data_IF_083755941545
#
_entry.id   IF_083755941545
#
_cell.length_a   1.000
_cell.length_b   1.000
_cell.length_c   1.000
_cell.angle_alpha   90.00
_cell.angle_beta   90.00
_cell.angle_gamma   90.00
#
_symmetry.space_group_name_H-M   'P 1'
#
loop_
_entity.id
_entity.type
_entity.pdbx_description
1 polymer ?
#
# COMPACT_ATOMS: atom_id res chain seq x y z
N UNK A 1 6.43 -4.47 -50.48
CA UNK A 1 7.36 -3.53 -51.64
C UNK A 1 7.70 -2.20 -51.12
N UNK A 2 9.12 -2.08 -50.77
CA UNK A 2 10.06 -0.90 -52.12
C UNK A 2 9.26 0.35 -51.63
N UNK A 3 10.06 1.19 -51.44
CA UNK A 3 11.38 1.81 -51.48
C UNK A 3 11.62 2.91 -50.27
N UNK A 4 12.90 3.94 -50.73
CA UNK A 4 14.14 3.64 -51.01
C UNK A 4 14.36 5.42 -50.68
N UNK A 5 15.35 5.26 -49.65
CA UNK A 5 16.64 6.51 -50.16
C UNK A 5 16.68 7.70 -50.35
N UNK A 6 17.48 8.46 -49.32
CA UNK A 6 18.50 9.07 -49.70
C UNK A 6 19.11 10.12 -48.12
N UNK A 7 20.60 9.99 -47.57
CA UNK A 7 21.90 10.38 -48.12
C UNK A 7 21.95 11.92 -48.91
N UNK A 8 22.35 12.54 -47.89
CA UNK A 8 23.86 13.54 -48.55
C UNK A 8 24.80 13.99 -47.22
N UNK A 9 25.90 13.38 -47.39
CA UNK A 9 26.79 14.10 -47.10
C UNK A 9 27.25 14.87 -47.73
N UNK A 10 27.94 16.05 -47.29
CA UNK A 10 28.98 16.95 -48.00
C UNK A 10 30.07 17.61 -46.30
N UNK A 11 31.04 16.43 -46.49
CA UNK A 11 32.52 17.18 -45.87
C UNK A 11 33.51 18.37 -46.52
N UNK A 12 33.77 19.19 -46.18
CA UNK A 12 35.00 19.96 -47.00
C UNK A 12 35.66 20.35 -45.95
N UNK A 13 36.82 19.60 -46.21
CA UNK A 13 38.52 20.21 -45.74
C UNK A 13 38.99 21.19 -46.31
N UNK A 14 39.76 22.03 -45.96
CA UNK A 14 41.10 22.78 -46.46
C UNK A 14 42.12 22.72 -45.71
N UNK A 15 43.40 22.73 -45.79
CA UNK A 15 44.26 23.23 -45.02
C UNK A 15 44.75 24.76 -45.66
N UNK A 16 45.69 25.01 -44.79
CA UNK A 16 46.75 25.73 -45.52
C UNK A 16 47.62 26.59 -44.78
N UNK A 17 48.90 26.35 -44.73
CA UNK A 17 50.37 26.67 -44.04
C UNK A 17 50.56 27.46 -44.90
N UNK A 18 51.50 28.62 -44.25
CA UNK A 18 52.90 29.18 -44.75
C UNK A 18 52.99 30.71 -44.30
N UNK A 19 53.40 31.18 -43.84
CA UNK A 19 55.04 31.56 -42.96
C UNK A 19 55.55 32.53 -43.23
N UNK A 20 56.52 32.73 -42.35
CA UNK A 20 57.56 33.70 -42.10
C UNK A 20 58.14 35.04 -42.90
N UNK A 21 58.68 35.94 -41.81
CA UNK A 21 59.48 36.69 -41.58
C UNK A 21 59.24 38.16 -42.00
N UNK A 22 59.77 39.06 -40.61
CA UNK A 22 60.06 40.40 -41.42
C UNK A 22 60.30 41.16 -40.30
N UNK A 23 61.33 41.80 -39.29
CA UNK A 23 61.56 42.59 -38.51
C UNK A 23 60.82 44.32 -38.95
N UNK A 24 60.97 45.15 -37.77
CA UNK A 24 61.20 46.14 -37.63
C UNK A 24 60.44 46.56 -36.74
N UNK A 25 61.72 47.21 -35.45
CA UNK A 25 61.11 47.86 -34.17
C UNK A 25 60.89 49.14 -34.09
N UNK A 26 60.54 50.09 -34.03
CA UNK A 26 59.63 51.39 -33.71
C UNK A 26 59.15 51.59 -31.93
N UNK A 27 59.56 52.84 -31.49
CA UNK A 27 59.63 52.85 -29.68
C UNK A 27 58.61 52.62 -28.73
N UNK A 28 58.80 52.71 -27.65
CA UNK A 28 57.62 52.16 -26.83
C UNK A 28 56.54 53.56 -26.47
N UNK A 29 55.55 53.88 -26.33
CA UNK A 29 55.05 54.56 -25.57
C UNK A 29 54.38 53.93 -24.52
N UNK A 30 54.07 54.89 -23.19
CA UNK A 30 53.77 54.78 -22.09
C UNK A 30 52.76 54.04 -21.92
N UNK A 31 52.78 53.03 -20.69
CA UNK A 31 51.75 52.47 -20.18
C UNK A 31 50.48 53.06 -19.23
N UNK A 32 49.13 53.09 -19.87
CA UNK A 32 47.95 52.98 -19.35
C UNK A 32 47.76 52.29 -18.26
N UNK A 33 47.32 53.21 -16.90
CA UNK A 33 47.03 52.26 -15.82
C UNK A 33 46.11 50.89 -15.94
N UNK A 34 46.32 50.13 -15.47
CA UNK A 34 45.91 49.02 -14.82
C UNK A 34 44.45 48.74 -14.54
N UNK A 35 43.20 48.87 -15.15
CA UNK A 35 41.85 48.24 -14.32
C UNK A 35 42.21 47.13 -13.72
N UNK A 36 41.30 47.39 -12.17
CA UNK A 36 41.11 46.30 -11.32
C UNK A 36 40.68 45.00 -11.59
N UNK A 37 41.20 44.12 -11.84
CA UNK A 37 41.27 42.56 -12.05
C UNK A 37 39.22 42.35 -11.56
N UNK A 38 38.15 42.40 -12.20
CA UNK A 38 36.93 41.77 -12.17
C UNK A 38 37.12 40.89 -11.02
N UNK A 39 36.33 40.45 -9.85
CA UNK A 39 36.32 39.41 -8.86
C UNK A 39 35.66 38.41 -9.74
N UNK A 40 36.39 36.88 -8.87
CA UNK A 40 36.12 35.83 -10.00
C UNK A 40 34.63 35.15 -9.40
N UNK A 41 33.91 35.35 -10.75
CA UNK A 41 32.65 34.22 -10.71
C UNK A 41 33.14 33.02 -9.44
N UNK A 42 31.82 33.01 -8.29
CA UNK A 42 31.87 31.53 -7.23
C UNK A 42 31.57 30.27 -8.10
N UNK A 43 32.56 29.42 -8.06
CA UNK A 43 32.79 28.36 -8.63
C UNK A 43 31.58 27.69 -8.48
N UNK A 44 30.83 27.30 -9.34
CA UNK A 44 29.29 26.45 -9.46
C UNK A 44 29.72 25.51 -8.54
N UNK A 45 28.78 24.84 -7.41
CA UNK A 45 28.91 23.63 -6.50
C UNK A 45 28.93 22.22 -8.14
N UNK A 46 29.75 21.89 -7.60
CA UNK A 46 30.22 20.68 -8.31
C UNK A 46 29.02 19.70 -8.33
N UNK A 47 28.55 19.35 -9.28
CA UNK A 47 27.54 18.09 -8.91
C UNK A 47 27.46 17.25 -8.28
N UNK A 48 26.81 16.80 -7.25
CA UNK A 48 27.02 15.81 -6.79
C UNK A 48 27.17 14.33 -7.38
N UNK A 49 28.87 13.68 -7.20
CA UNK A 49 29.17 12.43 -7.96
C UNK A 49 27.89 11.60 -8.07
N UNK A 50 27.89 10.35 -9.05
CA UNK A 50 26.65 9.67 -9.14
C UNK A 50 27.40 8.66 -8.33
N UNK A 51 26.72 8.26 -7.63
CA UNK A 51 27.04 6.91 -6.59
C UNK A 51 27.93 5.87 -7.54
N UNK A 52 28.96 5.46 -6.97
CA UNK A 52 29.60 4.62 -7.76
C UNK A 52 28.75 3.22 -7.85
N UNK A 53 28.54 2.43 -8.52
CA UNK A 53 27.82 1.05 -8.99
C UNK A 53 29.31 0.19 -8.40
N UNK A 54 28.92 -0.24 -6.96
CA UNK A 54 29.95 -0.92 -6.55
C UNK A 54 30.02 -2.27 -7.20
N UNK A 55 29.06 -3.12 -8.17
CA UNK A 55 29.25 -3.98 -8.74
C UNK A 55 28.84 -5.35 -8.01
N UNK A 56 27.95 -5.14 -6.56
CA UNK A 56 28.12 -6.30 -5.67
C UNK A 56 26.62 -6.81 -5.53
N UNK A 57 26.05 -7.90 -5.47
CA UNK A 57 24.72 -7.75 -5.26
C UNK A 57 24.29 -8.26 -3.77
N UNK A 58 22.79 -7.71 -3.67
CA UNK A 58 22.95 -7.16 -2.35
C UNK A 58 21.43 -8.04 -1.93
N UNK A 59 21.31 -9.28 -1.62
CA UNK A 59 19.74 -10.08 -1.40
C UNK A 59 19.03 -9.67 -0.02
N UNK A 60 17.97 -9.36 0.36
CA UNK A 60 16.84 -9.13 0.97
C UNK A 60 16.00 -10.29 1.26
N UNK A 61 15.84 -10.25 2.43
CA UNK A 61 14.99 -11.65 2.96
C UNK A 61 13.54 -11.21 3.14
N UNK A 62 12.31 -11.37 2.15
CA UNK A 62 11.14 -11.05 2.29
C UNK A 62 10.07 -12.29 2.79
N UNK A 63 9.48 -11.77 3.84
CA UNK A 63 8.63 -12.47 4.31
C UNK A 63 7.01 -11.98 4.47
N UNK A 64 5.96 -12.85 4.42
CA UNK A 64 4.18 -12.89 4.58
C UNK A 64 3.86 -14.11 5.22
N UNK A 65 2.86 -13.79 5.93
CA UNK A 65 2.35 -15.00 6.10
C UNK A 65 1.20 -15.43 5.28
N UNK A 66 0.90 -15.21 4.20
CA UNK A 66 -0.26 -15.43 2.97
C UNK A 66 0.61 -16.59 2.33
N UNK A 67 -0.25 -17.48 1.37
CA UNK A 67 0.14 -18.35 1.45
C UNK A 67 0.74 -17.64 -0.21
N UNK A 68 1.85 -18.89 -0.83
CA UNK A 68 2.75 -18.85 -1.98
C UNK A 68 2.15 -18.61 -3.25
N UNK A 69 0.69 -18.93 -3.20
CA UNK A 69 0.17 -18.24 -4.48
C UNK A 69 -0.86 -17.62 -4.24
N UNK A 70 -0.83 -16.48 -3.25
CA UNK A 70 -2.16 -16.06 -2.99
C UNK A 70 -1.74 -14.65 -4.01
N UNK A 71 -2.64 -13.46 -3.82
CA UNK A 71 -2.38 -12.26 -4.53
C UNK A 71 -1.39 -11.34 -3.59
N UNK A 72 -1.39 -11.69 -2.66
CA UNK A 72 -0.81 -10.61 -1.94
C UNK A 72 0.90 -11.13 -2.44
N UNK A 73 1.03 -12.43 -2.33
CA UNK A 73 2.63 -12.89 -2.70
C UNK A 73 2.43 -11.83 -4.31
N UNK A 74 2.05 -12.60 -5.05
CA UNK A 74 1.91 -11.74 -6.68
C UNK A 74 2.23 -10.37 -6.67
N UNK A 75 1.19 -9.44 -5.61
CA UNK A 75 1.76 -7.76 -5.11
C UNK A 75 3.36 -7.93 -4.46
N UNK A 76 3.68 -8.32 -3.58
CA UNK A 76 4.57 -8.50 -3.01
C UNK A 76 5.70 -8.71 -4.23
N UNK A 77 5.75 -9.79 -4.47
CA UNK A 77 6.97 -10.26 -5.84
C UNK A 77 6.91 -9.44 -7.05
N UNK A 78 5.63 -8.49 -7.86
CA UNK A 78 5.63 -7.17 -8.88
C UNK A 78 6.17 -6.13 -8.53
N UNK A 79 6.20 -5.68 -6.69
CA UNK A 79 6.79 -4.63 -6.55
C UNK A 79 8.32 -4.85 -6.40
N UNK A 80 8.73 -6.30 -5.79
CA UNK A 80 10.22 -6.16 -5.41
C UNK A 80 10.99 -6.77 -6.64
N UNK A 81 10.39 -7.16 -7.70
CA UNK A 81 11.26 -7.71 -9.07
C UNK A 81 10.79 -6.62 -9.98
N UNK A 82 10.24 -5.33 -9.73
CA UNK A 82 10.45 -4.06 -10.52
C UNK A 82 11.58 -3.23 -9.83
N UNK A 83 12.36 -3.32 -8.76
CA UNK A 83 12.91 -2.78 -8.13
C UNK A 83 14.61 -3.58 -8.43
N UNK A 84 14.55 -4.87 -8.48
CA UNK A 84 15.46 -6.20 -9.20
C UNK A 84 15.78 -5.61 -10.48
N UNK A 85 14.82 -5.99 -11.60
CA UNK A 85 15.00 -5.17 -12.72
C UNK A 85 15.79 -3.77 -12.46
N UNK A 86 15.47 -2.85 -12.19
CA UNK A 86 16.02 -1.37 -12.32
C UNK A 86 17.43 -1.27 -11.53
N UNK A 87 17.62 -2.19 -10.51
CA UNK A 87 18.58 -2.48 -10.28
C UNK A 87 19.88 -2.89 -11.11
N UNK A 88 19.37 -3.89 -11.90
CA UNK A 88 19.72 -4.46 -13.45
C UNK A 88 20.57 -6.07 -12.64
N UNK A 89 19.88 -6.03 -11.38
CA UNK A 89 20.09 -7.56 -10.53
C UNK A 89 20.93 -7.74 -9.36
N UNK A 90 21.14 -6.40 -8.81
CA UNK A 90 21.98 -5.93 -8.00
C UNK A 90 21.24 -6.17 -6.64
N UNK A 91 20.11 -5.88 -6.49
CA UNK A 91 18.89 -6.18 -5.13
C UNK A 91 18.56 -7.35 -5.67
N UNK A 92 18.62 -8.45 -5.12
CA UNK A 92 17.77 -9.78 -4.99
C UNK A 92 17.25 -10.06 -3.98
N UNK A 93 15.69 -10.61 -3.99
CA UNK A 93 14.80 -10.97 -3.11
C UNK A 93 14.53 -12.52 -2.34
N UNK A 94 14.52 -12.70 -1.84
CA UNK A 94 14.21 -14.02 -1.48
C UNK A 94 13.00 -14.11 -0.73
N UNK A 95 12.00 -14.70 -1.09
CA UNK A 95 10.34 -14.68 -0.55
C UNK A 95 10.41 -15.71 -0.26
N UNK A 96 9.90 -15.57 1.78
CA UNK A 96 9.31 -16.74 2.44
C UNK A 96 8.10 -16.58 2.74
N UNK A 97 6.81 -17.01 1.82
CA UNK A 97 5.44 -16.96 2.10
C UNK A 97 4.96 -17.99 3.13
N UNK A 98 3.22 -17.64 3.29
CA UNK A 98 3.05 -18.85 4.36
C UNK A 98 3.24 -19.18 5.54
N UNK A 99 3.94 -18.07 6.05
CA UNK A 99 4.77 -17.61 7.31
C UNK A 99 5.51 -18.63 8.03
N UNK A 100 6.23 -18.99 6.55
CA UNK A 100 7.69 -20.09 6.96
C UNK A 100 8.59 -19.73 7.46
N UNK A 101 9.02 -17.94 7.58
CA UNK A 101 10.14 -18.03 8.10
C UNK A 101 9.62 -17.39 9.76
N UNK A 102 8.97 -16.19 9.26
CA UNK A 102 7.67 -15.39 10.37
C UNK A 102 6.30 -15.43 10.32
N UNK A 103 6.13 -15.99 11.74
CA UNK A 103 4.33 -15.96 11.77
C UNK A 103 3.70 -14.84 11.20
N UNK A 104 2.80 -14.57 11.48
CA UNK A 104 1.86 -13.25 11.43
C UNK A 104 2.25 -12.11 12.55
N UNK A 105 2.19 -12.57 13.71
CA UNK A 105 2.65 -11.50 14.91
C UNK A 105 3.66 -11.94 14.79
N UNK A 106 4.90 -12.04 14.13
CA UNK A 106 6.33 -12.47 14.23
C UNK A 106 6.94 -11.14 13.74
N UNK A 107 6.48 -11.16 12.41
CA UNK A 107 6.62 -10.26 11.51
C UNK A 107 7.61 -8.99 11.69
N UNK A 108 6.45 -8.10 12.33
CA UNK A 108 7.10 -6.83 13.02
C UNK A 108 8.78 -6.71 13.95
N UNK A 109 8.57 -7.22 14.75
CA UNK A 109 9.62 -7.68 15.57
C UNK A 109 11.26 -8.43 15.08
N UNK A 110 10.63 -9.57 14.02
CA UNK A 110 11.31 -10.19 13.52
C UNK A 110 11.88 -9.49 12.40
N UNK A 111 11.70 -8.47 11.70
CA UNK A 111 12.11 -7.77 10.94
C UNK A 111 13.04 -6.25 12.01
N UNK A 112 11.93 -5.73 12.43
CA UNK A 112 13.47 -4.94 13.49
C UNK A 112 14.48 -5.66 14.07
N UNK A 113 14.46 -7.00 14.01
CA UNK A 113 15.57 -7.76 15.10
C UNK A 113 16.82 -8.24 13.97
N UNK A 114 16.45 -8.24 12.14
CA UNK A 114 17.07 -8.17 11.78
C UNK A 114 17.51 -9.94 10.88
N UNK A 115 15.85 -10.62 11.59
CA UNK A 115 15.49 -12.19 11.11
C UNK A 115 15.17 -11.80 9.74
N UNK A 116 14.60 -11.28 9.25
CA UNK A 116 14.07 -10.53 7.57
C UNK A 116 14.06 -9.09 7.49
N UNK A 117 14.00 -8.74 6.16
CA UNK A 117 15.16 -7.42 5.50
C UNK A 117 13.80 -6.68 5.41
N UNK A 118 12.44 -7.56 4.84
CA UNK A 118 11.43 -6.80 4.83
C UNK A 118 10.15 -8.02 5.49
N UNK A 119 9.09 -6.97 5.55
CA UNK A 119 8.02 -8.26 6.03
C UNK A 119 6.88 -7.42 5.52
N UNK A 120 5.63 -7.75 5.07
CA UNK A 120 4.27 -7.40 4.47
C UNK A 120 3.49 -8.11 5.58
N UNK A 121 2.59 -7.23 6.50
CA UNK A 121 2.02 -7.52 7.42
C UNK A 121 0.19 -6.82 7.50
N UNK A 122 -0.59 -6.99 8.49
CA UNK A 122 -1.47 -6.11 8.38
C UNK A 122 -1.80 -5.72 10.05
N UNK A 123 -1.51 -4.19 10.33
CA UNK A 123 -1.92 -4.03 11.66
C UNK A 123 -2.51 -4.75 12.76
N UNK A 124 -4.11 -5.49 12.37
CA UNK A 124 -4.78 -6.15 13.05
C UNK A 124 -3.99 -7.41 13.91
N UNK A 125 -2.96 -7.57 13.40
CA UNK A 125 -1.91 -9.20 14.04
C UNK A 125 -1.56 -8.26 15.77
N UNK A 126 -1.04 -6.80 15.59
CA UNK A 126 -0.70 -6.57 16.25
C UNK A 126 -1.23 -4.74 17.44
N UNK A 127 -2.12 -6.17 17.69
CA UNK A 127 -3.05 -5.20 18.99
C UNK A 127 -1.90 -3.99 19.87
N UNK A 128 -2.58 -2.71 20.18
CA UNK A 128 -2.16 -1.56 20.34
C UNK A 128 -0.55 -1.01 20.10
N UNK A 129 -0.67 -1.40 19.44
CA UNK A 129 0.96 -1.00 18.47
C UNK A 129 0.58 -0.17 17.33
N UNK A 130 -0.69 0.02 16.56
CA UNK A 130 -0.34 0.80 15.22
C UNK A 130 -2.58 1.48 15.92
N UNK A 131 -2.55 2.31 16.90
CA UNK A 131 -3.69 2.60 17.10
C UNK A 131 -4.55 3.92 15.85
N UNK A 132 -3.53 4.77 15.54
CA UNK A 132 -3.94 5.63 14.69
C UNK A 132 -4.63 5.35 13.60
N UNK A 133 -3.77 3.78 13.00
CA UNK A 133 -3.49 2.88 11.62
C UNK A 133 -4.89 2.33 11.83
N UNK A 134 -5.15 1.84 13.09
CA UNK A 134 -6.63 1.50 13.32
C UNK A 134 -8.06 2.59 12.73
N UNK A 135 -7.42 3.38 12.71
CA UNK A 135 -8.95 4.29 11.78
C UNK A 135 -9.43 4.39 10.42
N UNK A 136 -8.13 3.05 9.83
CA UNK A 136 -8.98 2.75 8.19
C UNK A 136 -9.91 1.42 8.87
N UNK A 137 -9.53 0.84 9.93
CA UNK A 137 -10.63 -0.41 9.73
C UNK A 137 -11.53 0.28 10.64
N UNK A 138 -12.50 0.97 10.71
CA UNK A 138 -13.89 1.93 11.54
C UNK A 138 -14.70 1.84 10.52
N UNK A 139 -15.99 0.98 10.65
CA UNK A 139 -16.93 0.84 9.38
C UNK A 139 -17.20 2.33 9.80
N UNK A 140 -17.80 2.43 8.65
CA UNK A 140 -18.72 3.92 8.12
C UNK A 140 -17.96 4.79 8.12
N UNK A 141 -17.12 5.23 8.14
CA UNK A 141 -16.14 6.18 7.89
C UNK A 141 -15.94 6.76 6.82
N UNK A 142 -16.74 6.73 5.86
CA UNK A 142 -16.69 7.39 4.57
C UNK A 142 -15.78 6.27 3.41
N UNK A 143 -15.34 5.85 3.78
CA UNK A 143 -14.23 5.01 2.83
C UNK A 143 -15.30 3.92 1.70
N UNK A 144 -14.59 4.41 1.02
CA UNK A 144 -15.46 3.27 -0.29
C UNK A 144 -14.62 2.26 -1.05
N UNK A 145 -13.56 2.11 -1.25
CA UNK A 145 -12.50 1.08 -1.77
C UNK A 145 -11.07 1.21 -1.01
N UNK A 146 -10.55 0.37 -1.64
CA UNK A 146 -9.30 -0.65 -1.03
C UNK A 146 -8.10 0.90 -1.99
N UNK A 147 -8.08 1.29 -2.80
CA UNK A 147 -7.66 2.41 -3.38
C UNK A 147 -7.82 3.43 -2.52
N UNK A 148 -8.85 4.20 -2.19
CA UNK A 148 -9.21 5.16 -0.58
C UNK A 148 -8.58 5.17 0.19
N UNK A 149 -8.98 3.82 1.32
CA UNK A 149 -8.33 3.67 1.80
C UNK A 149 -7.03 3.49 1.95
N UNK A 150 -6.29 3.43 0.77
CA UNK A 150 -4.80 3.16 0.60
C UNK A 150 -4.41 4.80 0.65
N UNK A 151 -4.80 5.83 0.00
CA UNK A 151 -4.80 6.85 -0.62
C UNK A 151 -4.99 7.79 0.86
N UNK A 152 -6.07 7.76 1.53
CA UNK A 152 -6.10 8.01 3.12
C UNK A 152 -4.98 7.53 3.95
N UNK A 153 -4.62 6.57 4.04
CA UNK A 153 -4.12 6.18 4.80
C UNK A 153 -2.45 6.41 4.82
N UNK A 154 -2.30 6.81 3.53
CA UNK A 154 -0.84 7.55 3.09
C UNK A 154 -1.01 8.65 3.65
N UNK A 155 -1.94 9.74 3.02
CA UNK A 155 -2.38 11.13 3.29
C UNK A 155 -2.38 11.19 5.13
N UNK A 156 -2.46 10.64 5.73
CA UNK A 156 -2.63 10.30 7.29
C UNK A 156 -1.00 10.32 7.55
N UNK A 157 -0.44 9.28 7.19
CA UNK A 157 1.09 8.94 7.12
C UNK A 157 2.06 10.37 6.79
N UNK A 158 1.36 11.01 5.94
CA UNK A 158 2.05 12.48 6.05
C UNK A 158 1.82 13.24 6.45
N UNK A 159 0.54 13.79 7.32
CA UNK A 159 -0.01 14.73 7.68
C UNK A 159 -0.18 14.82 9.07
N UNK A 160 -0.35 13.00 9.97
CA UNK A 160 -0.22 12.80 11.60
C UNK A 160 0.74 12.73 12.05
N UNK A 161 1.60 13.28 12.76
CA UNK A 161 2.72 12.49 13.22
C UNK A 161 2.96 11.77 14.33
N UNK A 162 1.61 11.40 14.75
CA UNK A 162 1.18 10.16 15.62
C UNK A 162 1.07 9.22 15.26
N UNK A 163 1.04 8.71 13.85
CA UNK A 163 0.90 7.98 12.35
C UNK A 163 2.08 7.49 12.34
N UNK A 164 3.25 8.32 12.29
CA UNK A 164 4.36 8.19 11.92
C UNK A 164 5.28 7.72 12.95
N UNK A 165 4.94 8.18 13.99
CA UNK A 165 5.67 7.52 15.72
C UNK A 165 5.45 6.15 16.00
N UNK A 166 4.43 5.63 15.14
CA UNK A 166 4.06 4.42 14.96
C UNK A 166 4.92 3.68 14.01
N UNK A 167 5.36 3.62 13.09
CA UNK A 167 6.61 3.40 12.18
C UNK A 167 8.08 3.42 12.27
N UNK A 168 8.74 4.30 13.46
CA UNK A 168 9.42 4.71 13.93
C UNK A 168 10.82 3.42 13.99
N UNK A 169 10.44 2.77 14.02
CA UNK A 169 11.23 1.35 14.14
C UNK A 169 11.89 1.02 12.86
N UNK A 170 10.87 1.16 11.66
CA UNK A 170 11.02 0.26 10.37
C UNK A 170 10.94 1.55 9.43
N UNK A 171 11.71 1.40 7.97
CA UNK A 171 11.73 1.84 7.11
C UNK A 171 10.32 1.58 6.24
N UNK A 172 9.27 2.80 6.23
CA UNK A 172 7.83 2.47 5.40
C UNK A 172 8.30 2.38 3.80
N UNK A 173 8.53 1.08 3.64
CA UNK A 173 8.26 0.84 2.31
C UNK A 173 6.58 1.11 1.20
N UNK A 174 5.40 0.88 2.03
CA UNK A 174 4.32 1.16 1.46
C UNK A 174 2.92 1.22 2.89
N UNK A 175 2.40 1.82 2.63
CA UNK A 175 1.19 1.88 3.61
C UNK A 175 -0.10 1.25 2.31
N UNK A 176 -0.99 0.84 2.88
CA UNK A 176 -2.02 0.30 1.84
C UNK A 176 -3.43 0.13 3.04
N UNK A 177 -4.10 -0.62 2.34
CA UNK A 177 -5.73 -1.40 2.92
C UNK A 177 -6.00 -2.72 2.46
N UNK A 178 -6.38 -3.65 2.59
CA UNK A 178 -6.75 -4.49 2.16
C UNK A 178 -8.57 -4.07 2.00
N UNK A 179 -9.30 -5.02 1.14
CA UNK A 179 -10.53 -4.72 0.53
C UNK A 179 -11.09 -5.06 2.04
N UNK A 180 -12.46 -4.19 2.34
CA UNK A 180 -13.35 -4.45 2.94
C UNK A 180 -13.72 -6.32 3.33
N UNK A 181 -14.29 -6.69 4.29
CA UNK A 181 -14.90 -7.85 4.57
C UNK A 181 -16.56 -7.84 4.15
N UNK A 182 -17.11 -8.42 3.52
CA UNK A 182 -18.29 -8.72 3.31
C UNK A 182 -18.86 -9.41 4.44
N UNK A 183 -20.16 -9.99 4.46
CA UNK A 183 -20.86 -10.87 4.98
C UNK A 183 -20.80 -11.51 4.26
N UNK A 184 -20.08 -13.02 4.69
CA UNK A 184 -20.98 -14.73 4.25
C UNK A 184 -21.30 -15.42 5.17
N UNK A 185 -22.50 -16.20 4.78
CA UNK A 185 -23.47 -16.71 5.65
C UNK A 185 -23.41 -18.35 5.08
N UNK A 186 -24.01 -19.04 5.84
CA UNK A 186 -24.87 -20.50 5.82
C UNK A 186 -26.20 -20.69 6.09
N UNK A 187 -27.00 -20.59 4.83
CA UNK A 187 -28.22 -21.07 4.90
C UNK A 187 -29.40 -20.28 5.43
N UNK A 188 -28.88 -19.07 5.26
CA UNK A 188 -29.52 -17.82 5.80
C UNK A 188 -29.59 -16.82 5.25
N UNK A 189 -29.73 -16.21 4.23
CA UNK A 189 -29.96 -14.70 3.56
C UNK A 189 -30.00 -13.93 4.67
N UNK A 190 -28.89 -12.75 4.15
CA UNK A 190 -29.65 -11.12 5.31
C UNK A 190 -29.95 -10.32 4.26
N UNK A 191 -31.30 -10.04 4.28
CA UNK A 191 -32.24 -9.31 3.82
C UNK A 191 -33.04 -7.88 4.34
N UNK A 192 -32.65 -7.95 5.68
CA UNK A 192 -33.22 -6.85 6.57
C UNK A 192 -31.99 -7.06 8.23
N UNK A 193 -32.65 -5.56 8.63
CA UNK A 193 -31.79 -5.57 9.45
C UNK A 193 -32.43 -6.72 10.93
N UNK A 194 -33.00 -7.32 11.03
CA UNK A 194 -33.43 -8.46 11.93
C UNK A 194 -33.23 -9.71 11.93
N UNK A 195 -32.72 -9.96 10.38
CA UNK A 195 -31.73 -11.15 9.71
C UNK A 195 -30.36 -11.33 10.64
N UNK A 196 -29.96 -9.89 11.11
CA UNK A 196 -28.62 -10.00 12.01
C UNK A 196 -28.62 -11.02 13.03
N UNK A 197 -29.32 -10.49 14.05
CA UNK A 197 -30.40 -10.85 15.30
C UNK A 197 -30.12 -12.23 15.89
N UNK A 198 -29.37 -12.56 16.70
CA UNK A 198 -28.80 -13.88 17.30
C UNK A 198 -27.79 -15.08 16.31
N UNK A 199 -27.39 -14.47 14.89
CA UNK A 199 -26.34 -15.02 14.29
C UNK A 199 -25.05 -14.99 14.95
N UNK A 200 -24.25 -15.85 14.99
CA UNK A 200 -23.00 -16.31 15.38
C UNK A 200 -22.48 -15.65 13.82
N UNK A 201 -21.31 -14.81 13.66
CA UNK A 201 -20.55 -14.25 12.63
C UNK A 201 -19.01 -14.32 13.42
N UNK A 202 -18.26 -15.16 12.62
CA UNK A 202 -16.97 -15.31 13.05
C UNK A 202 -16.31 -13.14 12.11
N UNK A 203 -15.57 -13.01 12.85
CA UNK A 203 -14.46 -11.61 12.33
C UNK A 203 -12.96 -11.87 13.29
N UNK A 204 -12.54 -10.92 12.40
CA UNK A 204 -11.43 -10.77 13.11
C UNK A 204 -11.27 -9.15 13.53
N UNK A 205 -10.70 -8.67 15.11
CA UNK A 205 -10.58 -7.32 15.14
C UNK A 205 -11.73 -6.89 15.78
N UNK A 206 -10.84 -5.94 16.88
CA UNK A 206 -11.73 -5.33 17.95
C UNK A 206 -13.20 -4.58 17.19
N UNK A 207 -12.88 -3.70 15.84
CA UNK A 207 -13.69 -2.71 15.57
C UNK A 207 -14.69 -3.55 14.81
N UNK A 208 -14.48 -4.60 13.81
CA UNK A 208 -15.11 -4.90 13.13
C UNK A 208 -16.18 -6.06 14.40
N UNK A 209 -15.75 -6.66 14.90
CA UNK A 209 -16.85 -7.14 16.43
C UNK A 209 -17.97 -6.70 16.96
N UNK A 210 -17.10 -4.91 17.28
CA UNK A 210 -18.15 -4.05 17.58
C UNK A 210 -20.01 -3.80 16.58
N UNK A 211 -18.64 -3.48 15.56
CA UNK A 211 -19.87 -3.44 14.29
C UNK A 211 -20.97 -4.23 14.03
N UNK A 212 -20.61 -5.53 13.97
CA UNK A 212 -21.64 -6.62 14.14
C UNK A 212 -21.95 -7.24 15.30
N UNK A 213 -21.39 -6.51 15.94
CA UNK A 213 -22.63 -6.39 17.61
C UNK A 213 -23.69 -5.28 17.62
N UNK A 214 -23.52 -4.20 17.34
CA UNK A 214 -24.28 -2.99 16.95
C UNK A 214 -25.40 -3.44 15.81
N UNK A 215 -25.14 -4.22 15.17
CA UNK A 215 -26.06 -4.88 13.83
C UNK A 215 -26.84 -6.18 14.51
N UNK A 216 -26.90 -6.45 16.07
CA UNK A 216 -27.30 -7.24 16.25
C UNK A 216 -27.06 -8.94 16.12
N UNK A 217 -25.71 -9.10 15.56
CA UNK A 217 -25.26 -10.41 15.39
C UNK A 217 -24.50 -10.25 16.56
N UNK A 218 -23.76 -12.12 16.78
CA UNK A 218 -23.16 -11.92 18.26
C UNK A 218 -21.49 -12.70 17.59
N UNK A 219 -20.28 -11.14 17.55
CA UNK A 219 -19.15 -11.79 16.92
C UNK A 219 -18.39 -13.31 17.65
N UNK A 220 -17.78 -13.66 16.61
CA UNK A 220 -16.75 -14.85 17.10
C UNK A 220 -15.40 -14.58 16.65
N UNK A 221 -14.42 -14.77 17.27
CA UNK A 221 -13.05 -13.98 17.41
C UNK A 221 -12.44 -15.79 17.42
N UNK A 222 -11.69 -15.92 15.78
CA UNK A 222 -11.02 -17.23 15.92
C UNK A 222 -10.01 -16.77 14.19
N UNK A 223 -8.90 -17.39 15.06
CA UNK A 223 -8.01 -17.52 13.50
C UNK A 223 -8.53 -17.37 12.21
N UNK A 224 -7.98 -17.08 10.99
CA UNK A 224 -8.21 -17.05 10.00
C UNK A 224 -8.43 -18.25 9.46
N UNK A 225 -7.23 -18.73 9.62
CA UNK A 225 -7.03 -20.40 9.08
C UNK A 225 -8.18 -21.83 9.70
N UNK A 226 -8.61 -21.27 10.95
CA UNK A 226 -9.54 -21.92 11.43
C UNK A 226 -11.33 -21.86 10.98
N UNK A 227 -11.32 -20.62 9.95
CA UNK A 227 -12.68 -20.46 9.97
C UNK A 227 -13.54 -21.32 9.06
N UNK A 228 -12.96 -21.82 7.84
CA UNK A 228 -13.39 -23.16 7.11
C UNK A 228 -14.03 -24.29 7.58
N UNK A 229 -13.17 -24.89 8.52
CA UNK A 229 -13.81 -25.75 9.49
C UNK A 229 -14.67 -25.06 10.40
N UNK A 230 -14.88 -24.13 11.13
CA UNK A 230 -15.89 -23.34 12.24
C UNK A 230 -17.32 -23.45 11.36
N UNK A 231 -16.92 -23.13 10.42
CA UNK A 231 -18.54 -22.79 9.43
C UNK A 231 -18.75 -23.81 9.17
N UNK A 232 -17.92 -24.78 8.02
CA UNK A 232 -18.47 -26.04 7.80
C UNK A 232 -19.53 -27.32 8.91
N UNK A 233 -18.62 -27.01 10.24
CA UNK A 233 -19.20 -27.99 11.37
C UNK A 233 -20.43 -27.17 11.77
N UNK A 234 -20.66 -25.94 11.69
CA UNK A 234 -21.78 -24.85 12.43
C UNK A 234 -21.43 -24.37 13.68
N UNK A 235 -20.30 -24.48 13.74
CA UNK A 235 -19.64 -23.55 14.84
C UNK A 235 -20.12 -21.94 14.97
N UNK A 236 -20.11 -21.28 13.85
CA UNK A 236 -20.73 -20.23 13.72
C UNK A 236 -21.73 -20.66 12.39
N UNK A 237 -23.00 -18.97 12.41
CA UNK A 237 -23.31 -19.08 11.25
C UNK A 237 -23.06 -17.99 10.22
N UNK A 238 -21.98 -17.24 10.18
CA UNK A 238 -20.98 -17.06 8.81
C UNK A 238 -19.83 -16.11 9.18
N UNK A 239 -19.22 -15.58 8.67
CA UNK A 239 -18.05 -14.76 8.21
C UNK A 239 -18.21 -13.60 8.02
N UNK A 240 -17.04 -13.00 8.42
CA UNK A 240 -16.63 -11.38 7.67
C UNK A 240 -14.82 -12.02 7.35
N UNK A 241 -14.81 -11.96 6.42
CA UNK A 241 -13.20 -11.69 5.76
C UNK A 241 -13.18 -10.37 4.28
N UNK A 242 -12.10 -9.80 4.35
CA UNK A 242 -11.61 -9.81 2.77
C UNK A 242 -11.60 -10.45 1.73
N UNK A 243 -12.29 -9.89 0.73
CA UNK A 243 -12.07 -10.81 -0.41
C UNK A 243 -10.71 -11.60 -0.56
N UNK A 244 -9.83 -11.14 -0.68
CA UNK A 244 -8.63 -11.61 -0.55
C UNK A 244 -8.70 -13.30 0.04
N UNK A 245 -9.02 -13.11 1.40
CA UNK A 245 -9.08 -14.08 2.48
C UNK A 245 -9.88 -14.98 2.04
N UNK A 246 -11.02 -14.71 1.00
CA UNK A 246 -12.32 -15.61 0.92
C UNK A 246 -11.04 -16.65 -0.24
N UNK A 247 -10.49 -16.45 -1.07
CA UNK A 247 -10.04 -17.20 -2.04
C UNK A 247 -9.19 -17.59 -1.83
N UNK A 248 -7.66 -17.25 -0.70
CA UNK A 248 -6.76 -17.83 -0.36
C UNK A 248 -7.08 -18.75 0.50
N UNK A 249 -8.49 -19.26 1.61
CA UNK A 249 -8.23 -20.06 2.49
C UNK A 249 -9.78 -21.07 1.64
N UNK A 250 -10.42 -20.75 0.75
CA UNK A 250 -11.29 -20.98 -0.46
C UNK A 250 -12.80 -20.79 0.81
N UNK A 251 -13.21 -20.05 1.54
CA UNK A 251 -14.47 -19.71 2.39
C UNK A 251 -15.39 -19.91 1.17
N UNK A 252 -15.14 -19.69 0.23
CA UNK A 252 -16.61 -19.49 -0.54
C UNK A 252 -17.33 -21.27 -1.08
N UNK A 253 -16.52 -22.15 -0.15
CA UNK A 253 -16.97 -23.62 -0.61
C UNK A 253 -18.16 -23.96 0.22
N UNK A 254 -17.82 -23.37 1.83
CA UNK A 254 -19.21 -23.64 2.52
C UNK A 254 -20.13 -23.66 2.92
N UNK A 255 -20.57 -21.60 1.87
CA UNK A 255 -21.10 -20.96 2.43
C UNK A 255 -22.06 -21.09 1.36
N UNK A 256 -23.58 -20.31 0.94
CA UNK A 256 -24.64 -20.46 0.36
C UNK A 256 -24.99 -18.43 -0.18
N UNK A 257 -24.49 -17.84 0.76
CA UNK A 257 -24.69 -16.36 0.53
C UNK A 257 -23.80 -15.47 0.82
N UNK A 258 -23.53 -14.48 0.14
CA UNK A 258 -22.33 -12.97 0.57
C UNK A 258 -23.20 -11.80 0.52
N UNK A 259 -23.24 -11.48 1.77
CA UNK A 259 -24.27 -10.11 1.56
C UNK A 259 -22.83 -8.95 1.54
N UNK A 260 -22.82 -7.83 0.23
CA UNK A 260 -21.92 -7.20 -0.30
C UNK A 260 -21.53 -5.88 0.60
N UNK A 261 -22.10 -6.21 1.63
CA UNK A 261 -21.56 -5.09 3.17
C UNK A 261 -20.38 -4.52 3.39
N UNK A 262 -20.09 -3.82 3.59
CA UNK A 262 -18.28 -3.26 4.06
C UNK A 262 -18.90 -3.36 5.21
N UNK A 263 -17.95 -4.48 6.23
CA UNK A 263 -17.98 -4.92 7.66
C UNK A 263 -16.39 -3.62 8.11
N UNK A 264 -15.43 -3.95 7.58
CA UNK A 264 -14.63 -2.96 7.91
C UNK A 264 -13.62 -3.52 7.10
N UNK A 265 -12.52 -2.40 6.48
CA UNK A 265 -11.18 -2.65 5.72
C UNK A 265 -9.75 -2.85 7.17
N UNK A 266 -8.87 -2.99 6.63
CA UNK A 266 -7.88 -3.77 7.04
C UNK A 266 -6.18 -2.76 6.77
N UNK A 267 -5.90 -1.92 7.56
CA UNK A 267 -4.75 -1.73 7.18
C UNK A 267 -3.47 -2.60 7.21
N UNK A 268 -2.77 -2.33 6.42
CA UNK A 268 -1.47 -2.84 5.89
C UNK A 268 -0.07 -2.36 6.02
N UNK A 269 0.79 -3.13 5.58
CA UNK A 269 2.01 -2.27 5.62
C UNK A 269 3.15 -3.19 4.84
N UNK A 270 4.11 -2.34 4.06
CA UNK A 270 5.54 -3.14 3.82
C UNK A 270 6.48 -2.31 4.29
N UNK A 271 7.42 -3.11 5.76
CA UNK A 271 8.15 -2.38 6.52
C UNK A 271 9.23 -3.14 6.10
N UNK A 272 10.32 -2.29 6.02
CA UNK A 272 12.09 -2.71 6.13
C UNK A 272 12.32 -2.84 7.28
N UNK A 273 13.58 -3.37 7.33
CA UNK A 273 14.51 -3.33 8.44
C UNK A 273 15.41 -2.02 8.08
N UNK A 274 15.77 -1.06 8.83
CA UNK A 274 16.36 0.32 8.59
C UNK A 274 18.24 -0.02 8.75
N UNK A 275 18.62 -0.97 9.28
CA UNK A 275 19.93 -1.37 8.78
C UNK A 275 20.23 -2.00 7.69
N UNK A 276 19.40 -2.79 7.21
CA UNK A 276 19.02 -3.63 6.01
C UNK A 276 19.16 -2.46 5.47
N UNK A 277 18.13 -1.48 4.79
CA UNK A 277 18.18 -0.17 4.34
C UNK A 277 19.22 0.65 4.05
N UNK A 278 20.00 0.85 5.52
CA UNK A 278 21.10 1.67 5.33
C UNK A 278 22.65 0.81 5.18
N UNK A 279 22.54 0.16 4.85
CA UNK A 279 23.82 -0.89 4.39
C UNK A 279 23.71 -0.89 2.89
N UNK A 280 22.32 -0.53 2.23
CA UNK A 280 22.40 -0.68 0.60
C UNK A 280 23.57 0.61 0.12
N UNK A 281 24.19 0.62 -1.10
CA UNK A 281 24.55 1.72 -1.25
C UNK A 281 23.73 2.58 -1.74
N UNK A 282 23.95 4.32 -1.77
CA UNK A 282 22.68 5.49 -2.03
C UNK A 282 22.25 5.21 -3.67
N UNK A 283 22.52 4.21 -4.50
CA UNK A 283 22.29 4.17 -6.02
C UNK A 283 20.92 3.18 -5.58
N UNK A 284 20.88 1.88 -4.89
CA UNK A 284 20.26 1.04 -4.31
C UNK A 284 19.20 1.62 -3.53
N UNK A 285 19.40 2.32 -2.30
CA UNK A 285 18.15 2.94 -1.84
C UNK A 285 17.27 4.14 -2.37
N UNK A 286 18.30 4.37 -3.34
CA UNK A 286 17.15 5.41 -4.42
C UNK A 286 16.39 4.84 -5.11
N UNK A 287 16.58 3.37 -6.30
CA UNK A 287 15.54 2.66 -6.49
C UNK A 287 14.57 2.19 -5.52
N UNK A 288 14.41 1.84 -4.18
CA UNK A 288 14.04 1.42 -3.12
C UNK A 288 13.03 2.42 -2.91
N UNK A 289 13.55 3.73 -2.53
CA UNK A 289 13.13 4.91 -2.09
C UNK A 289 11.89 5.51 -3.47
N UNK A 290 12.13 4.98 -4.91
CA UNK A 290 11.27 5.87 -6.00
C UNK A 290 10.47 4.50 -5.74
N UNK A 291 10.10 3.31 -5.52
CA UNK A 291 8.72 2.71 -5.28
C UNK A 291 8.34 2.53 -3.63
N UNK A 292 8.50 3.37 -3.26
CA UNK A 292 8.38 3.51 -1.63
C UNK A 292 6.94 4.76 -1.65
N UNK A 293 6.36 4.19 -0.54
CA UNK A 293 5.29 5.12 -0.24
C UNK A 293 4.24 5.42 -1.37
N UNK A 294 3.34 6.42 -2.24
CA UNK A 294 2.33 6.37 -2.81
C UNK A 294 2.55 5.64 -4.08
N UNK A 295 3.62 4.96 -4.71
CA UNK A 295 4.24 4.08 -5.75
C UNK A 295 3.59 2.19 -5.33
N UNK A 296 4.00 1.67 -4.10
CA UNK A 296 3.34 0.63 -3.04
C UNK A 296 2.23 0.65 -3.13
N UNK A 297 1.55 1.72 -2.62
CA UNK A 297 0.21 1.72 -1.85
C UNK A 297 -0.68 1.95 -3.45
N UNK A 298 -0.41 2.87 -4.38
CA UNK A 298 -1.69 2.77 -5.02
C UNK A 298 -1.70 1.13 -6.01
N UNK A 299 -0.28 0.40 -6.41
CA UNK A 299 -0.51 -0.74 -6.79
C UNK A 299 -1.29 -1.84 -5.53
N UNK A 300 -0.91 -1.77 -4.34
CA UNK A 300 -1.86 -2.37 -3.77
C UNK A 300 -3.17 -2.21 -3.67
N UNK A 301 -3.46 -0.83 -3.85
CA UNK A 301 -4.57 -0.37 -4.16
C UNK A 301 -5.70 -0.91 -5.15
N UNK A 302 -5.18 -0.90 -5.96
CA UNK A 302 -5.59 -1.79 -7.12
C UNK A 302 -5.59 -3.21 -7.60
N UNK A 303 -4.81 -3.95 -6.87
CA UNK A 303 -4.38 -5.39 -6.60
C UNK A 303 -5.80 -5.55 -4.91
N UNK A 304 -5.85 -5.33 -4.20
CA UNK A 304 -7.13 -5.25 -3.68
C UNK A 304 -8.14 -4.69 -4.01
N UNK A 305 -8.69 -3.80 -4.72
CA UNK A 305 -9.66 -3.53 -5.39
C UNK A 305 -10.39 -4.44 -6.82
N UNK A 306 -9.20 -5.39 -7.42
CA UNK A 306 -9.62 -5.79 -8.41
C UNK A 306 -9.96 -7.31 -7.63
N UNK A 307 -9.65 -7.93 -6.43
CA UNK A 307 -9.93 -8.83 -5.64
C UNK A 307 -11.30 -8.98 -5.23
N UNK A 308 -12.08 -7.87 -5.07
CA UNK A 308 -13.69 -7.81 -5.11
C UNK A 308 -14.44 -8.72 -6.03
N UNK A 309 -14.19 -8.06 -7.47
CA UNK A 309 -15.01 -8.62 -8.53
C UNK A 309 -14.55 -9.82 -8.86
N UNK A 310 -13.04 -10.46 -9.17
CA UNK A 310 -12.87 -11.71 -9.25
C UNK A 310 -13.66 -12.63 -8.79
N UNK A 311 -12.99 -12.34 -7.11
CA UNK A 311 -13.55 -13.26 -6.48
C UNK A 311 -15.45 -13.65 -6.21
N UNK A 312 -15.98 -12.52 -6.16
CA UNK A 312 -17.48 -12.48 -6.41
C UNK A 312 -17.58 -13.19 -7.58
N UNK A 313 -17.27 -13.01 -8.89
CA UNK A 313 -17.36 -14.11 -9.80
C UNK A 313 -17.18 -15.61 -9.04
N UNK A 314 -16.01 -15.68 -9.42
CA UNK A 314 -15.81 -17.52 -8.64
C UNK A 314 -16.36 -17.74 -7.68
N UNK A 315 -17.13 -16.84 -6.64
CA UNK A 315 -18.18 -17.28 -5.56
C UNK A 315 -19.57 -17.62 -6.24
N UNK A 316 -19.56 -17.24 -7.40
CA UNK A 316 -21.07 -17.43 -8.53
C UNK A 316 -20.95 -18.58 -9.22
N UNK A 317 -19.98 -18.44 -9.23
CA UNK A 317 -19.39 -19.74 -10.07
C UNK A 317 -19.37 -21.32 -9.30
N UNK A 318 -19.54 -21.12 -8.23
CA UNK A 318 -18.94 -22.18 -7.09
C UNK A 318 -20.63 -21.82 -6.59
N UNK A 319 -22.00 -21.46 -7.24
CA UNK A 319 -23.06 -20.99 -6.51
C UNK A 319 -23.36 -20.36 -5.34
N UNK A 320 -22.41 -19.47 -4.84
CA UNK A 320 -22.83 -18.75 -3.79
C UNK A 320 -23.58 -17.30 -4.14
N UNK A 321 -24.58 -17.28 -3.77
CA UNK A 321 -25.67 -15.54 -4.45
C UNK A 321 -25.17 -14.66 -3.80
N UNK A 322 -23.76 -13.92 -4.26
CA UNK A 322 -23.04 -12.54 -3.91
C UNK A 322 -24.16 -11.39 -4.53
N UNK A 323 -25.19 -10.39 -3.22
CA UNK A 323 -25.74 -9.52 -3.52
C UNK A 323 -25.53 -8.21 -2.77
N UNK A 324 -25.65 -6.88 -3.24
CA UNK A 324 -25.34 -6.21 -2.23
C UNK A 324 -26.83 -5.82 -1.43
N UNK A 325 -26.72 -5.00 -0.20
CA UNK A 325 -27.54 -5.08 0.74
C UNK A 325 -28.96 -3.82 -0.48
N UNK A 326 -30.51 -4.04 0.37
CA UNK A 326 -31.24 -3.01 -0.45
C UNK A 326 -30.29 -1.88 0.43
N UNK A 327 -31.03 -0.34 -0.33
CA UNK A 327 -30.94 0.71 0.29
C UNK A 327 -31.39 0.92 1.39
N UNK A 328 -32.20 0.58 1.90
CA UNK A 328 -32.89 0.35 3.87
C UNK A 328 -31.91 -0.08 4.12
N UNK A 329 -31.44 -1.64 4.47
CA UNK A 329 -30.48 -2.20 4.83
C UNK A 329 -29.11 -1.43 4.66
N UNK A 330 -28.57 -0.95 3.90
CA UNK A 330 -27.39 -0.34 3.98
C UNK A 330 -27.81 0.97 4.63
N UNK A 331 -28.57 1.61 4.43
CA UNK A 331 -28.81 3.35 4.97
C UNK A 331 -29.13 2.84 6.86
N UNK A 332 -29.70 2.01 7.17
CA UNK A 332 -29.50 1.43 8.55
C UNK A 332 -28.33 1.46 8.86
N UNK A 333 -27.33 0.41 8.38
CA UNK A 333 -26.27 -0.08 8.98
C UNK A 333 -25.34 0.71 8.69
N UNK A 334 -25.30 2.08 7.66
CA UNK A 334 -24.46 3.01 8.71
C UNK A 334 -24.68 4.42 8.71
N UNK A 335 -26.07 4.10 9.63
CA UNK A 335 -26.36 5.20 10.34
C UNK A 335 -25.94 5.56 11.16
N UNK A 336 -25.70 7.02 11.70
CA UNK A 336 -25.73 7.66 12.92
C UNK A 336 -26.10 6.47 14.42
N UNK A 337 -26.74 6.18 14.66
CA UNK A 337 -27.35 5.30 15.87
C UNK A 337 -26.46 4.18 15.53
N UNK A 338 -25.90 3.46 14.62
CA UNK A 338 -24.92 2.34 14.42
C UNK A 338 -23.79 2.43 14.85
N UNK A 339 -23.08 3.85 14.13
CA UNK A 339 -21.99 3.95 13.99
C UNK A 339 -20.91 5.07 14.64
N UNK A 340 -21.63 5.98 15.07
CA UNK A 340 -20.96 6.94 16.13
C UNK A 340 -20.80 6.43 17.43
N UNK A 341 -21.50 5.29 18.47
CA UNK A 341 -20.86 4.68 19.62
C UNK A 341 -19.55 3.80 19.03
N UNK A 342 -19.57 3.41 17.99
CA UNK A 342 -18.06 2.57 17.92
C UNK A 342 -17.18 4.05 17.65
N UNK A 343 -17.48 4.89 16.74
CA UNK A 343 -16.26 5.70 16.72
C UNK A 343 -15.97 6.74 18.07
N UNK A 344 -17.29 6.94 18.57
CA UNK A 344 -17.00 7.13 20.27
C UNK A 344 -15.95 6.31 20.80
N UNK A 345 -16.28 5.41 20.51
CA UNK A 345 -15.00 3.96 21.51
C UNK A 345 -14.18 4.45 20.76
N UNK A 346 -13.68 4.26 19.39
CA UNK A 346 -12.10 5.08 18.83
C UNK A 346 -11.71 6.11 19.57
N UNK A 347 -12.46 7.31 19.30
CA UNK A 347 -11.50 8.26 20.12
C UNK A 347 -11.32 8.04 21.48
N UNK A 348 -12.31 7.60 22.61
CA UNK A 348 -11.96 7.20 23.95
C UNK A 348 -10.39 6.00 24.14
N UNK A 349 -10.58 5.63 23.10
CA UNK A 349 -9.74 4.51 23.09
C UNK A 349 -8.05 5.27 22.60
N UNK A 350 -8.21 6.14 21.63
CA UNK A 350 -7.02 6.73 21.30
C UNK A 350 -6.67 7.61 23.44
N UNK A 351 -7.61 8.18 23.73
CA UNK A 351 -7.40 8.90 24.60
C UNK A 351 -7.16 8.36 25.97
N UNK A 352 -7.41 6.84 26.36
CA UNK A 352 -6.33 6.01 26.72
C UNK A 352 -5.38 6.01 26.65
N UNK A 353 -4.84 5.90 25.42
CA UNK A 353 -3.54 5.37 25.17
C UNK A 353 -2.76 6.69 25.88
N UNK A 354 -3.48 7.94 25.82
CA UNK A 354 -2.84 9.37 25.79
C UNK A 354 -2.88 10.63 24.79
N UNK A 355 -3.45 10.11 23.56
CA UNK A 355 -3.35 10.90 21.96
C UNK A 355 -4.40 11.79 22.95
N UNK A 356 -4.34 12.94 21.55
CA UNK A 356 -5.24 13.32 21.16
C UNK A 356 -6.51 12.98 20.39
N UNK A 357 -7.42 11.61 20.73
CA UNK A 357 -8.18 11.15 20.17
C UNK A 357 -9.27 12.01 19.32
N UNK A 358 -9.52 13.04 20.14
CA UNK A 358 -10.78 13.81 19.07
C UNK A 358 -9.96 14.56 17.68
N UNK A 359 -8.59 14.91 18.04
CA UNK A 359 -8.25 15.49 17.18
C UNK A 359 -7.85 14.77 16.08
N UNK A 360 -6.96 13.39 16.39
CA UNK A 360 -6.40 12.40 15.49
C UNK A 360 -7.33 11.99 14.58
N UNK A 361 -8.86 11.92 15.18
CA UNK A 361 -9.79 11.37 14.73
C UNK A 361 -10.79 12.56 13.49
N UNK A 362 -11.10 13.40 14.29
CA UNK A 362 -10.90 14.89 12.92
C UNK A 362 -10.26 14.90 12.17
N UNK A 363 -9.03 15.15 12.00
CA UNK A 363 -8.13 14.67 10.70
C UNK A 363 -7.55 13.90 9.87
N UNK A 364 -8.45 12.49 10.69
CA UNK A 364 -8.56 11.57 9.88
C UNK A 364 -9.91 11.57 8.80
N UNK A 365 -10.95 12.32 8.93
CA UNK A 365 -12.33 12.23 8.29
C UNK A 365 -11.95 13.95 7.60
N UNK A 366 -11.55 14.44 7.72
CA UNK A 366 -10.93 15.55 6.57
C UNK A 366 -10.60 15.31 5.89
N UNK A 367 -8.97 13.87 6.00
CA UNK A 367 -8.50 13.39 4.87
C UNK A 367 -8.97 12.68 4.12
N UNK A 368 -10.12 11.99 4.77
CA UNK A 368 -11.48 11.15 4.20
C UNK A 368 -12.72 11.74 3.55
N UNK A 369 -12.55 12.89 4.02
CA UNK A 369 -13.37 14.35 2.99
C UNK A 369 -12.74 14.86 1.79
N UNK A 370 -11.56 15.38 1.82
CA UNK A 370 -10.50 15.46 0.93
C UNK A 370 -10.60 14.22 -0.36
N UNK A 371 -10.61 13.13 0.13
CA UNK A 371 -10.48 11.78 -1.41
C UNK A 371 -11.47 11.49 -1.66
N UNK A 372 -12.77 12.04 -1.17
CA UNK A 372 -14.39 11.68 -1.65
C UNK A 372 -14.56 11.69 -3.17
N UNK A 373 -14.08 12.70 -3.86
CA UNK A 373 -14.71 13.13 -5.14
C UNK A 373 -13.33 12.43 -6.13
N UNK A 374 -12.31 12.14 -5.49
CA UNK A 374 -11.38 11.65 -6.10
C UNK A 374 -12.29 10.14 -6.69
N UNK A 375 -12.36 9.49 -5.44
CA UNK A 375 -12.92 7.92 -5.03
C UNK A 375 -14.65 7.61 -5.56
N UNK A 376 -15.52 8.49 -5.86
CA UNK A 376 -16.58 8.71 -6.15
C UNK A 376 -17.42 7.44 -6.65
N UNK A 377 -16.51 7.49 -7.87
CA UNK A 377 -17.27 6.28 -8.95
C UNK A 377 -16.36 4.92 -8.40
N UNK A 378 -15.46 4.77 -7.33
CA UNK A 378 -15.01 3.47 -6.99
C UNK A 378 -15.98 2.16 -6.64
N UNK A 379 -16.70 2.42 -6.25
CA UNK A 379 -17.56 1.65 -5.23
C UNK A 379 -18.53 0.88 -6.13
N UNK A 380 -18.97 1.34 -7.54
CA UNK A 380 -19.58 0.71 -8.80
C UNK A 380 -18.44 0.52 -10.03
N UNK A 381 -17.02 0.52 -9.81
CA UNK A 381 -15.87 0.62 -10.82
C UNK A 381 -16.24 -1.09 -10.78
N UNK A 382 -15.75 -1.56 -12.03
CA UNK A 382 -15.14 -2.59 -11.94
C UNK A 382 -13.67 -2.73 -12.27
N UNK A 383 -12.66 -2.45 -11.50
CA UNK A 383 -10.99 -3.51 -11.22
C UNK A 383 -10.45 -4.09 -11.96
N UNK A 384 -9.44 -4.32 -12.68
CA UNK A 384 -8.71 -5.54 -13.17
C UNK A 384 -6.94 -4.68 -12.64
N UNK A 385 -6.51 -5.43 -12.17
CA UNK A 385 -4.89 -5.24 -11.59
C UNK A 385 -4.00 -5.28 -12.71
N UNK A 386 -4.38 -5.71 -13.63
CA UNK A 386 -3.87 -5.78 -15.38
C UNK A 386 -3.96 -3.76 -15.48
N UNK A 387 -5.40 -3.15 -15.24
CA UNK A 387 -5.44 -2.06 -15.55
C UNK A 387 -4.35 -0.89 -14.96
N UNK A 388 -3.75 -1.17 -13.77
CA UNK A 388 -2.55 -0.58 -13.11
C UNK A 388 -1.47 -0.58 -14.20
N UNK A 389 -1.38 0.75 -14.48
CA UNK A 389 -0.49 0.98 -15.43
C UNK A 389 1.06 1.95 -14.69
N UNK A 390 2.19 1.39 -14.24
CA UNK A 390 2.93 2.72 -14.11
C UNK A 390 3.33 4.08 -15.32
N UNK A 391 2.76 4.72 -14.59
CA UNK A 391 3.47 6.47 -15.61
C UNK A 391 4.32 7.10 -15.04
N UNK A 392 5.80 7.59 -15.27
CA UNK A 392 6.63 8.12 -14.44
C UNK A 392 6.15 9.47 -13.80
N UNK A 393 4.99 9.94 -14.70
CA UNK A 393 4.71 11.43 -14.34
C UNK A 393 3.46 11.12 -13.60
N UNK A 394 2.87 10.62 -12.68
CA UNK A 394 2.08 9.63 -11.50
C UNK A 394 2.81 10.05 -9.98
N UNK A 395 3.81 10.05 -10.38
CA UNK A 395 5.12 9.43 -8.96
C UNK A 395 6.35 10.48 -8.92
#
# INVERSE_FOLDING_TARGET
MKKVIALLLVAVLCCGMFAACGKTEAPAAPAAPADPAAPAAPAEPAAPAEPENDGKTYTLVVVNHDAATSMCEEYIETLFNMMAEESNGRLVFEYNPGGSLLGATETIDGVKDGMADIAWSCTSFFSQRFPVSEFINLCANGITSARMATDVYQQMYEEIPELQAEFTDWKVVGLHSCSYGPVSTVGKKIETADDFKGMQIRTAGTIAAQYLEALGATPVSIPTGEVYEGVSKGVFDGFTNDWHNIDCFKLFEPIDYCLDLPISYTSCFVLMNKDSYANLPADLQAIIDKYCGNYAGDMAGYYWDSCNYWVADKMRENGVEVYKPSEELFAWATSPEITEPIHAWYINYLNELGLDGQAIYDKCMDIVAQNLEAHAADWDAEFHYSDWTYTPDNY
#
